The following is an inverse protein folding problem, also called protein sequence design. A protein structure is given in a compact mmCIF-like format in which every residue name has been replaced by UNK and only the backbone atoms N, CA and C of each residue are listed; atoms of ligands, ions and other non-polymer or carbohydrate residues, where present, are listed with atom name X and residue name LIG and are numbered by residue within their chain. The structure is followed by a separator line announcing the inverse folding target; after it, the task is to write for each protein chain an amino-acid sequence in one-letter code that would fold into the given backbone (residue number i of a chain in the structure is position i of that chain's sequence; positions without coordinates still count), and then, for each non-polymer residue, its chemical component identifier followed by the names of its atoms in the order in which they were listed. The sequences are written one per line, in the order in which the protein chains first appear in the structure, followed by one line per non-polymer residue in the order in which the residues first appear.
data_IF_572607723972
#
_entry.id   IF_572607723972
#
_cell.length_a   1.000
_cell.length_b   1.000
_cell.length_c   1.000
_cell.angle_alpha   90.00
_cell.angle_beta   90.00
_cell.angle_gamma   90.00
#
_symmetry.space_group_name_H-M   'P 1'
#
loop_
_entity.id
_entity.type
_entity.pdbx_description
1 polymer ?
#
# COMPACT_ATOMS: atom_id res chain seq x y z
N UNK A 1 19.82 57.31 9.50
CA UNK A 1 20.51 55.78 10.01
C UNK A 1 19.11 55.03 10.81
N UNK A 2 17.79 55.49 11.32
CA UNK A 2 16.97 54.80 11.38
C UNK A 2 15.59 54.34 10.60
N UNK A 3 15.83 54.85 9.13
CA UNK A 3 15.05 54.77 8.49
C UNK A 3 15.58 53.54 7.78
N UNK A 4 16.94 53.02 7.54
CA UNK A 4 17.31 52.44 7.08
C UNK A 4 17.86 50.86 8.02
N UNK A 5 17.59 50.94 9.47
CA UNK A 5 17.45 49.83 9.91
C UNK A 5 15.94 49.68 10.04
N UNK A 6 15.20 50.27 9.15
CA UNK A 6 13.91 49.89 9.64
C UNK A 6 13.55 48.91 8.10
N UNK A 7 14.06 49.46 7.25
CA UNK A 7 14.20 48.35 6.05
C UNK A 7 14.75 47.07 6.09
N UNK A 8 16.06 47.42 7.14
CA UNK A 8 16.70 46.43 7.31
C UNK A 8 16.48 45.02 8.02
N UNK A 9 15.43 45.43 8.78
CA UNK A 9 14.80 44.26 9.84
C UNK A 9 13.56 44.17 9.32
N UNK A 10 12.41 44.59 8.34
CA UNK A 10 11.29 44.37 7.13
C UNK A 10 12.00 43.43 6.43
N UNK A 11 13.05 43.55 5.49
CA UNK A 11 13.55 42.49 4.33
C UNK A 11 14.17 41.61 5.14
N UNK A 12 15.07 41.55 6.68
CA UNK A 12 14.73 40.13 7.50
C UNK A 12 13.72 39.11 7.57
N UNK A 13 12.70 40.14 7.81
CA UNK A 13 11.42 39.04 8.68
C UNK A 13 10.58 38.46 7.09
N UNK A 14 11.00 39.60 5.79
CA UNK A 14 10.43 38.36 4.83
C UNK A 14 11.05 37.43 4.33
N UNK A 15 12.53 37.69 4.74
CA UNK A 15 13.12 36.67 3.95
C UNK A 15 13.19 35.27 5.37
N UNK A 16 13.06 35.64 6.55
CA UNK A 16 12.27 34.31 7.31
C UNK A 16 10.97 33.99 7.15
N UNK A 17 10.24 34.98 6.88
CA UNK A 17 9.10 34.45 6.48
C UNK A 17 8.64 33.29 4.98
N UNK A 18 9.24 33.85 4.19
CA UNK A 18 9.97 32.63 3.19
C UNK A 18 10.47 31.48 3.51
N UNK A 19 10.76 31.28 4.71
CA UNK A 19 11.35 30.02 4.97
C UNK A 19 10.52 29.30 6.01
N UNK A 20 9.34 29.88 6.01
CA UNK A 20 8.16 29.14 6.74
C UNK A 20 7.55 28.10 5.28
N UNK A 21 8.88 26.67 4.82
CA UNK A 21 8.70 25.81 3.97
C UNK A 21 6.90 25.15 4.18
N UNK A 22 6.52 25.21 2.98
CA UNK A 22 5.20 24.07 2.93
C UNK A 22 5.57 22.83 3.25
N UNK A 23 5.23 22.34 4.19
CA UNK A 23 4.94 21.05 4.85
C UNK A 23 3.86 20.16 3.90
N UNK A 24 4.70 20.01 2.85
CA UNK A 24 3.58 18.83 2.06
C UNK A 24 4.06 17.79 2.38
N UNK A 25 2.76 17.16 3.63
CA UNK A 25 3.10 15.66 3.83
C UNK A 25 3.25 14.90 3.03
N UNK A 26 4.05 13.96 3.40
CA UNK A 26 4.29 13.03 2.17
C UNK A 26 3.17 11.74 2.05
N UNK A 27 2.98 11.70 0.95
CA UNK A 27 1.80 10.72 0.57
C UNK A 27 1.94 8.99 0.64
N UNK A 28 1.38 7.78 0.67
CA UNK A 28 1.80 6.76 0.72
C UNK A 28 0.02 5.99 0.58
N UNK A 29 -0.45 5.65 0.04
CA UNK A 29 -1.32 4.93 -0.33
C UNK A 29 -1.64 3.99 -1.15
N UNK A 30 -1.61 2.16 -0.22
CA UNK A 30 -1.80 1.16 -0.53
C UNK A 30 -3.27 0.75 -1.12
N UNK A 31 -3.21 0.52 -2.69
CA UNK A 31 -4.65 0.34 -3.15
C UNK A 31 -5.03 -1.07 -3.64
N UNK A 32 -4.30 -1.84 -3.33
CA UNK A 32 -4.41 -3.22 -3.42
C UNK A 32 -3.31 -3.99 -2.84
N UNK A 33 -3.49 -5.48 -2.41
CA UNK A 33 -4.78 -5.84 -1.94
C UNK A 33 -5.65 -5.34 -0.88
N UNK A 34 -7.32 -4.91 -0.69
CA UNK A 34 -7.56 -4.61 0.07
C UNK A 34 -7.31 -5.83 1.65
N UNK A 35 -8.24 -5.47 2.71
CA UNK A 35 -7.42 -6.27 3.86
C UNK A 35 -8.27 -7.54 3.70
N UNK A 36 -8.22 -8.49 4.01
CA UNK A 36 -9.11 -9.81 3.82
C UNK A 36 -9.29 -10.26 2.33
N UNK A 37 -8.80 -9.56 1.34
CA UNK A 37 -8.76 -10.19 0.05
C UNK A 37 -8.64 -11.77 -0.05
N UNK A 38 -9.62 -12.33 -0.74
CA UNK A 38 -9.58 -13.53 -1.16
C UNK A 38 -9.06 -13.96 -2.61
N UNK A 39 -8.55 -15.08 -2.60
CA UNK A 39 -8.42 -15.71 -4.47
C UNK A 39 -8.18 -17.28 -4.02
N UNK A 40 -8.00 -17.46 -5.27
CA UNK A 40 -7.64 -19.01 -5.84
C UNK A 40 -6.27 -19.02 -6.62
N UNK A 41 -5.55 -17.71 -7.02
CA UNK A 41 -4.47 -17.73 -7.74
C UNK A 41 -3.04 -17.76 -6.81
N UNK A 42 -1.89 -18.48 -7.26
CA UNK A 42 -0.98 -18.08 -6.08
C UNK A 42 0.07 -16.72 -6.53
N UNK A 43 -0.55 -15.92 -6.51
CA UNK A 43 -0.17 -14.66 -6.36
C UNK A 43 -1.68 -13.30 -6.24
N UNK A 44 -0.72 -12.33 -5.70
CA UNK A 44 -1.48 -11.00 -6.02
C UNK A 44 -0.94 -9.95 -6.37
N UNK A 45 -1.81 -8.81 -7.17
CA UNK A 45 -1.46 -7.50 -7.60
C UNK A 45 -0.86 -6.54 -6.38
N UNK A 46 -0.27 -6.30 -6.08
CA UNK A 46 0.29 -5.35 -5.23
C UNK A 46 0.16 -3.73 -6.06
N UNK A 47 -0.58 -2.75 -5.21
CA UNK A 47 -0.46 -1.72 -6.20
C UNK A 47 -0.75 -0.35 -5.51
N UNK A 48 -0.32 0.59 -5.54
CA UNK A 48 -0.73 1.91 -5.02
C UNK A 48 0.09 3.48 -5.46
N UNK A 49 0.02 4.12 -4.65
CA UNK A 49 0.74 5.20 -5.35
C UNK A 49 1.93 5.77 -3.66
N UNK A 50 2.37 7.00 -4.27
CA UNK A 50 3.49 7.34 -3.35
C UNK A 50 3.96 8.90 -4.14
N UNK A 51 4.59 9.51 -3.52
CA UNK A 51 5.38 10.50 -3.70
C UNK A 51 6.39 10.41 -4.58
N UNK A 52 7.06 10.52 -6.05
CA UNK A 52 8.31 10.26 -6.80
C UNK A 52 9.24 9.79 -5.56
N UNK A 53 10.33 9.14 -6.45
CA UNK A 53 11.51 8.51 -5.98
C UNK A 53 11.42 7.69 -4.34
N UNK A 54 10.43 8.05 -3.94
CA UNK A 54 9.84 6.99 -2.74
C UNK A 54 10.04 5.38 -3.40
N UNK A 55 10.83 4.55 -2.11
CA UNK A 55 11.47 2.76 -2.33
C UNK A 55 10.19 2.33 -1.35
N UNK A 56 9.58 1.25 -2.08
CA UNK A 56 8.74 0.80 -2.36
C UNK A 56 9.02 -0.55 -1.49
N UNK A 57 9.35 -1.03 -0.56
CA UNK A 57 9.46 -2.83 0.15
C UNK A 57 8.11 -3.17 0.04
N UNK A 58 8.22 -4.64 -0.48
CA UNK A 58 7.25 -5.59 -0.38
C UNK A 58 7.27 -6.47 0.51
N UNK A 59 6.49 -6.87 1.68
CA UNK A 59 7.32 -8.39 2.07
C UNK A 59 5.87 -9.37 2.17
N UNK A 60 6.12 -10.79 2.04
CA UNK A 60 5.22 -11.41 2.77
C UNK A 60 5.50 -12.50 3.03
N UNK A 61 4.34 -12.64 4.04
CA UNK A 61 4.81 -13.74 5.10
C UNK A 61 6.28 -13.24 5.99
N UNK A 62 6.62 -11.96 5.77
CA UNK A 62 7.78 -11.72 6.43
C UNK A 62 9.13 -11.71 5.85
N UNK A 63 9.00 -12.26 4.62
CA UNK A 63 9.91 -12.41 3.72
C UNK A 63 9.98 -11.35 2.29
N UNK A 64 11.14 -10.92 2.50
CA UNK A 64 11.45 -9.42 1.34
C UNK A 64 11.40 -9.83 0.00
N UNK A 65 10.20 -9.71 -0.79
CA UNK A 65 10.35 -10.22 -2.13
C UNK A 65 10.55 -9.23 -3.04
N UNK A 66 10.18 -7.75 -2.84
CA UNK A 66 10.75 -6.41 -4.01
C UNK A 66 11.07 -5.84 -3.39
N UNK A 67 11.59 -4.82 -4.16
CA UNK A 67 11.83 -3.14 -3.75
C UNK A 67 11.38 -2.27 -5.07
N UNK A 68 10.70 -1.96 -5.45
CA UNK A 68 10.26 -0.63 -6.26
C UNK A 68 10.65 1.02 -6.08
N UNK A 69 11.18 1.51 -6.91
CA UNK A 69 11.29 2.92 -6.44
C UNK A 69 10.29 4.07 -7.89
N UNK A 70 9.38 4.55 -7.11
CA UNK A 70 8.42 5.36 -7.82
C UNK A 70 8.92 6.18 -8.11
N UNK A 71 8.26 5.93 -9.88
CA UNK A 71 8.46 7.09 -10.62
C UNK A 71 7.83 8.39 -10.63
N UNK A 72 7.90 9.35 -11.62
CA UNK A 72 7.26 10.89 -11.70
C UNK A 72 6.08 10.45 -11.77
N UNK A 73 5.19 9.50 -11.96
CA UNK A 73 3.94 9.33 -12.05
C UNK A 73 3.06 8.67 -11.23
N UNK A 74 3.69 8.78 -9.94
CA UNK A 74 3.24 8.52 -8.49
C UNK A 74 2.73 7.13 -8.25
N UNK A 75 2.41 5.95 -9.21
CA UNK A 75 2.58 5.09 -9.48
C UNK A 75 3.10 4.00 -9.25
N UNK A 76 2.70 2.71 -8.79
CA UNK A 76 3.63 1.72 -8.38
C UNK A 76 2.60 0.47 -8.41
N UNK A 77 2.84 -0.83 -8.86
CA UNK A 77 2.46 -1.82 -9.73
C UNK A 77 3.54 -3.29 -9.88
N UNK A 78 3.55 -4.25 -8.83
CA UNK A 78 4.23 -5.55 -8.82
C UNK A 78 2.97 -6.42 -8.22
N UNK A 79 3.63 -7.99 -8.77
CA UNK A 79 2.95 -9.12 -8.12
C UNK A 79 4.11 -9.54 -6.97
N UNK A 80 2.86 -10.31 -6.19
CA UNK A 80 3.60 -10.90 -4.93
C UNK A 80 2.76 -12.11 -4.94
N UNK A 81 3.79 -13.22 -5.06
CA UNK A 81 3.38 -14.76 -4.68
C UNK A 81 3.26 -14.92 -3.34
N UNK A 82 1.79 -15.51 -2.89
CA UNK A 82 1.33 -15.87 -1.94
C UNK A 82 1.14 -17.46 -1.81
N UNK A 83 1.43 -18.07 -0.67
CA UNK A 83 0.75 -19.76 -0.16
C UNK A 83 -0.51 -20.26 0.09
N UNK A 84 -0.78 -21.06 0.04
CA UNK A 84 -2.24 -21.84 0.52
C UNK A 84 -2.72 -21.19 1.75
N UNK A 85 -3.85 -20.47 2.24
CA UNK A 85 -4.35 -20.36 3.24
C UNK A 85 -4.14 -18.75 3.55
N UNK A 86 -3.51 -18.39 5.09
CA UNK A 86 -3.31 -16.78 5.28
C UNK A 86 -2.02 -16.54 4.61
N UNK A 87 -1.92 -15.30 4.09
CA UNK A 87 -0.67 -14.59 3.75
C UNK A 87 -0.89 -13.18 4.46
N UNK A 88 0.34 -12.64 5.12
CA UNK A 88 0.32 -10.87 5.17
C UNK A 88 1.16 -10.20 4.19
N UNK A 89 0.61 -9.69 3.72
CA UNK A 89 1.74 -8.37 3.17
C UNK A 89 2.13 -7.48 3.43
N UNK A 90 3.00 -6.89 3.86
CA UNK A 90 3.73 -5.84 4.27
C UNK A 90 4.27 -4.97 3.14
N UNK A 91 3.61 -3.62 3.09
CA UNK A 91 4.48 -2.55 2.44
C UNK A 91 5.15 -1.52 3.17
N UNK A 92 6.15 -1.53 3.20
CA UNK A 92 6.66 -0.41 3.44
C UNK A 92 7.63 0.96 2.59
N UNK A 93 6.85 1.70 2.42
CA UNK A 93 7.19 2.83 2.08
C UNK A 93 8.29 3.61 2.29
N UNK A 94 9.55 4.13 1.82
CA UNK A 94 10.70 5.06 2.89
C UNK A 94 10.64 6.00 1.33
N UNK A 95 10.47 7.22 1.94
CA UNK A 95 10.31 8.51 1.52
C UNK A 95 11.99 9.29 1.23
N UNK A 96 11.59 10.27 0.01
CA UNK A 96 12.88 10.56 0.14
C UNK A 96 13.94 11.71 1.59
N UNK A 97 12.64 11.64 2.06
CA UNK A 97 13.07 12.27 3.35
C UNK A 97 13.62 11.76 4.16
N UNK A 98 13.69 10.43 4.23
CA UNK A 98 14.33 9.13 5.09
C UNK A 98 12.62 9.04 6.15
N UNK A 99 11.76 9.38 5.99
CA UNK A 99 10.42 8.89 6.90
C UNK A 99 9.98 7.80 6.26
N UNK A 100 9.04 6.70 6.98
CA UNK A 100 8.79 5.66 6.69
C UNK A 100 7.14 5.51 6.84
N UNK A 101 6.56 4.92 6.11
CA UNK A 101 4.80 4.48 6.10
C UNK A 101 5.07 3.21 6.01
N UNK A 102 4.37 2.09 6.96
CA UNK A 102 4.26 0.86 6.77
C UNK A 102 2.57 0.33 7.13
N UNK A 103 2.28 0.03 5.96
CA UNK A 103 1.09 -0.80 5.53
C UNK A 103 0.74 -2.56 5.31
N UNK A 104 0.60 -3.18 6.72
CA UNK A 104 0.14 -4.79 6.39
C UNK A 104 -1.27 -4.87 6.01
N UNK A 105 -1.70 -5.77 4.88
CA UNK A 105 -3.04 -6.34 4.66
C UNK A 105 -3.04 -8.03 4.61
N UNK A 106 -4.06 -8.51 5.33
CA UNK A 106 -4.25 -10.01 5.14
C UNK A 106 -4.68 -10.40 3.85
N UNK A 107 -4.32 -11.51 3.08
CA UNK A 107 -4.75 -12.15 1.89
C UNK A 107 -4.39 -13.40 1.92
N UNK A 108 -6.04 -14.24 1.96
CA UNK A 108 -6.61 -15.45 2.28
C UNK A 108 -6.58 -15.94 0.36
N UNK A 109 -5.75 -17.16 0.66
CA UNK A 109 -5.54 -18.26 -1.12
C UNK A 109 -6.60 -19.30 -0.60
N UNK A 110 -7.18 -19.38 -1.48
CA UNK A 110 -7.96 -20.82 -1.38
C UNK A 110 -8.06 -22.24 -2.36
N UNK A 111 -8.29 -23.16 -2.02
CA UNK A 111 -7.86 -24.11 -3.01
C UNK A 111 -9.08 -24.28 -3.62
N UNK A 112 -8.91 -24.59 -5.35
CA UNK A 112 -9.92 -24.14 -6.00
C UNK A 112 -11.10 -25.54 -5.67
N UNK A 113 -10.25 -26.51 -5.10
CA UNK A 113 -11.25 -28.19 -4.92
C UNK A 113 -12.12 -27.61 -3.96
N UNK A 114 -11.48 -26.74 -2.75
CA UNK A 114 -12.61 -27.08 -1.91
C UNK A 114 -13.91 -26.45 -1.93
N UNK A 115 -13.79 -25.11 -2.91
CA UNK A 115 -15.09 -24.50 -3.13
C UNK A 115 -15.99 -25.01 -4.29
N UNK A 116 -15.37 -26.42 -5.06
CA UNK A 116 -16.23 -27.17 -5.61
C UNK A 116 -16.99 -28.08 -4.94
N UNK A 117 -16.21 -28.71 -4.02
CA UNK A 117 -16.60 -29.32 -2.97
C UNK A 117 -17.74 -28.90 -2.07
N UNK A 118 -17.61 -28.11 -1.57
CA UNK A 118 -18.94 -27.05 -0.77
C UNK A 118 -19.97 -26.97 -2.00
N UNK A 119 -19.67 -26.36 -2.97
CA UNK A 119 -20.92 -26.06 -3.61
C UNK A 119 -21.37 -27.67 -4.11
N UNK A 120 -21.11 -28.82 -4.44
CA UNK A 120 -21.46 -30.27 -4.21
C UNK A 120 -22.46 -30.35 -3.23
N UNK A 121 -21.59 -30.23 -1.51
CA UNK A 121 -22.54 -30.69 -0.58
C UNK A 121 -23.68 -29.93 -0.51
N UNK A 122 -24.05 -29.00 -1.17
CA UNK A 122 -25.08 -27.91 -1.15
C UNK A 122 -25.97 -28.31 -1.98
N UNK A 123 -25.47 -28.66 -3.05
CA UNK A 123 -26.70 -29.46 -4.72
C UNK A 123 -27.11 -30.58 -4.18
N UNK A 124 -26.27 -31.15 -3.08
CA UNK A 124 -26.85 -32.84 -2.87
C UNK A 124 -27.78 -32.38 -1.93
N UNK A 125 -27.48 -31.62 -0.34
CA UNK A 125 -28.73 -30.98 0.70
C UNK A 125 -30.00 -30.16 0.04
N UNK A 126 -29.84 -29.51 -0.86
CA UNK A 126 -30.80 -29.42 -1.78
C UNK A 126 -31.67 -30.38 -2.53
N UNK A 127 -31.15 -31.41 -2.99
CA UNK A 127 -32.00 -32.35 -3.68
C UNK A 127 -32.59 -33.09 -3.29
N UNK A 128 -31.90 -33.39 -1.87
CA UNK A 128 -32.38 -34.37 -0.95
C UNK A 128 -34.20 -33.37 0.28
N UNK A 129 -33.79 -31.94 0.16
CA UNK A 129 -34.65 -31.48 0.24
C UNK A 129 -35.85 -31.64 -0.43
N UNK A 130 -35.67 -31.46 -1.93
CA UNK A 130 -37.00 -31.13 -2.86
C UNK A 130 -37.46 -32.45 -3.10
N UNK A 131 -36.67 -33.50 -2.93
CA UNK A 131 -37.36 -35.01 -3.14
C UNK A 131 -38.19 -35.41 -1.73
N UNK A 132 -38.14 -34.79 -0.31
CA UNK A 132 -39.33 -35.06 0.45
C UNK A 132 -40.91 -34.64 0.10
#
# INVERSE_FOLDING_TARGET
MKRIAGIAALSLCIVIFLFIIADAKEAFVLNRPKDGFETIESYVVVSGEAIADTSVEISVNGEKKETIKVGASGLFVTQADIEMGKNVITVKAVFPSGQEEIVSRSVYRHDKDTQIKGLNSIIQALKLFILQ
#
